data_IF_062151413338
#
_entry.id   IF_062151413338
#
_cell.length_a   1.000
_cell.length_b   1.000
_cell.length_c   1.000
_cell.angle_alpha   90.00
_cell.angle_beta   90.00
_cell.angle_gamma   90.00
#
_symmetry.space_group_name_H-M   'P 1'
#
loop_
_entity.id
_entity.type
_entity.pdbx_description
1 polymer ?
#
# COMPACT_ATOMS: atom_id res chain seq x y z
N UNK A 1 -1.65 -14.95 38.18
CA UNK A 1 -2.22 -14.48 37.34
C UNK A 1 -1.31 -13.20 36.84
N UNK A 2 -1.02 -14.08 36.05
CA UNK A 2 0.29 -13.24 34.74
C UNK A 2 -0.89 -11.98 34.27
N UNK A 3 -0.20 -11.11 34.63
CA UNK A 3 -1.16 -9.42 33.82
C UNK A 3 -0.66 -9.45 32.86
N UNK A 4 -1.39 -9.69 31.37
CA UNK A 4 -1.16 -9.58 30.28
C UNK A 4 -1.15 -8.29 30.26
N UNK A 5 0.34 -7.63 30.37
CA UNK A 5 0.58 -6.01 30.13
C UNK A 5 -0.08 -5.54 28.85
N UNK A 6 -0.34 -4.40 28.91
CA UNK A 6 -1.02 -3.69 28.17
C UNK A 6 -0.90 -3.29 26.49
N UNK A 7 0.80 -3.72 26.80
CA UNK A 7 1.98 -3.49 25.56
C UNK A 7 1.37 -4.84 24.78
N UNK A 8 1.17 -5.73 24.56
CA UNK A 8 0.57 -7.36 23.95
C UNK A 8 -0.29 -6.90 22.98
N UNK A 9 0.06 -6.57 22.09
CA UNK A 9 -1.25 -7.25 20.87
C UNK A 9 -1.77 -8.27 20.30
N UNK A 10 -2.70 -8.66 20.55
CA UNK A 10 -3.23 -9.91 20.50
C UNK A 10 -4.21 -10.07 19.34
N UNK A 11 -3.99 -10.76 17.83
CA UNK A 11 -4.62 -10.92 16.98
C UNK A 11 -5.15 -12.71 16.44
N UNK A 12 -6.06 -12.06 16.53
CA UNK A 12 -7.32 -13.23 15.96
C UNK A 12 -7.30 -12.98 14.34
N UNK A 13 -7.46 -14.15 13.70
CA UNK A 13 -7.51 -14.36 12.08
C UNK A 13 -9.02 -13.03 11.76
N UNK A 14 -9.80 -13.05 13.27
CA UNK A 14 -11.35 -12.00 12.45
C UNK A 14 -10.84 -10.47 12.15
N UNK A 15 -9.74 -9.81 12.74
CA UNK A 15 -9.50 -8.45 12.68
C UNK A 15 -7.91 -8.33 12.63
N UNK A 16 -7.57 -8.96 11.79
CA UNK A 16 -5.68 -8.92 11.82
C UNK A 16 -5.73 -8.03 10.77
N UNK A 17 -5.94 -7.07 9.87
CA UNK A 17 -5.84 -6.46 8.79
C UNK A 17 -6.05 -4.88 9.72
N UNK A 18 -6.94 -4.29 10.31
CA UNK A 18 -6.62 -3.54 10.99
C UNK A 18 -5.34 -3.05 11.96
N UNK A 19 -5.36 -4.04 12.45
CA UNK A 19 -3.70 -3.83 14.02
C UNK A 19 -2.79 -3.45 13.01
N UNK A 20 -2.31 -4.70 12.05
CA UNK A 20 -1.04 -4.32 11.51
C UNK A 20 -1.02 -3.35 10.58
N UNK A 21 -1.84 -2.31 10.09
CA UNK A 21 -1.85 -1.58 9.48
C UNK A 21 -1.33 -0.25 10.49
N UNK A 22 -2.03 -0.46 11.54
CA UNK A 22 -0.83 0.86 12.38
C UNK A 22 0.18 0.48 13.23
N UNK A 23 0.74 -0.86 12.81
CA UNK A 23 2.03 -1.24 13.52
C UNK A 23 3.37 -0.61 12.47
N UNK A 24 4.47 -0.02 13.02
CA UNK A 24 5.76 -0.31 12.23
C UNK A 24 6.56 -1.58 12.68
N UNK A 25 7.22 -1.97 11.78
CA UNK A 25 8.36 -2.86 12.12
C UNK A 25 9.08 -2.25 13.38
N UNK A 26 9.40 -1.11 13.47
CA UNK A 26 10.59 -0.34 14.30
C UNK A 26 9.43 -0.42 16.08
N UNK A 27 8.34 -0.56 15.55
CA UNK A 27 7.85 -0.95 16.75
C UNK A 27 7.71 -2.51 17.51
N UNK A 28 8.46 -3.44 16.67
CA UNK A 28 7.84 -4.11 17.34
C UNK A 28 9.37 -4.81 17.41
N UNK A 29 9.34 -5.79 18.84
CA UNK A 29 10.10 -6.01 19.64
C UNK A 29 10.53 -7.95 19.28
N UNK A 30 9.50 -8.28 19.09
CA UNK A 30 8.84 -10.14 18.95
C UNK A 30 7.75 -9.92 18.39
N UNK A 31 7.65 -11.01 17.27
CA UNK A 31 6.32 -11.70 17.02
C UNK A 31 6.58 -13.13 17.25
N UNK A 32 5.13 -13.84 17.71
CA UNK A 32 5.41 -15.02 18.26
C UNK A 32 3.91 -16.04 17.82
N UNK A 33 4.30 -16.98 16.53
CA UNK A 33 2.80 -17.34 16.53
C UNK A 33 2.48 -18.42 17.28
N UNK A 34 1.64 -18.65 17.86
CA UNK A 34 0.75 -20.02 18.75
C UNK A 34 0.24 -20.78 18.28
N UNK A 35 0.29 -21.96 17.40
CA UNK A 35 -0.14 -22.92 17.09
C UNK A 35 -0.59 -24.25 17.77
N UNK A 36 -0.40 -24.01 19.39
CA UNK A 36 -0.53 -25.03 20.44
C UNK A 36 -1.87 -24.99 21.21
N UNK A 37 -2.45 -26.12 20.78
CA UNK A 37 -4.29 -26.11 21.60
C UNK A 37 -4.06 -25.44 22.91
N UNK A 38 -2.83 -25.34 24.08
CA UNK A 38 -2.98 -25.55 24.93
C UNK A 38 -2.74 -23.89 25.14
N UNK A 39 -1.75 -23.39 24.24
CA UNK A 39 -1.27 -22.09 24.12
C UNK A 39 -2.55 -21.23 23.75
N UNK A 40 -3.26 -21.48 22.49
CA UNK A 40 -4.42 -21.00 22.04
C UNK A 40 -5.33 -20.91 22.81
N UNK A 41 -6.08 -21.83 23.76
CA UNK A 41 -6.85 -21.66 24.85
C UNK A 41 -6.74 -20.52 25.88
N UNK A 42 -5.54 -20.06 26.03
CA UNK A 42 -5.80 -18.74 27.16
C UNK A 42 -6.26 -17.65 26.45
N UNK A 43 -6.14 -17.71 25.16
CA UNK A 43 -6.90 -16.86 24.18
C UNK A 43 -8.59 -16.89 23.96
N UNK A 44 -9.37 -18.05 24.22
CA UNK A 44 -10.53 -18.30 23.86
C UNK A 44 -11.09 -18.67 22.73
N UNK A 45 -12.19 -18.51 22.21
CA UNK A 45 -13.04 -18.99 21.32
C UNK A 45 -12.01 -18.49 19.86
N UNK A 46 -11.67 -17.35 19.95
CA UNK A 46 -10.82 -16.62 18.82
C UNK A 46 -9.54 -17.10 19.05
N UNK A 47 -9.05 -17.82 19.49
CA UNK A 47 -7.40 -18.44 19.09
C UNK A 47 -7.98 -19.72 18.09
N UNK A 48 -8.90 -20.49 18.27
CA UNK A 48 -8.92 -21.25 17.51
C UNK A 48 -8.51 -21.64 16.08
N UNK A 49 -8.37 -20.23 15.61
CA UNK A 49 -7.53 -20.30 14.21
C UNK A 49 -5.76 -20.04 13.53
N UNK A 50 -5.29 -20.06 15.00
CA UNK A 50 -4.34 -19.72 15.67
C UNK A 50 -4.40 -17.84 16.14
N UNK A 51 -2.95 -17.72 16.96
CA UNK A 51 -2.67 -16.71 17.11
C UNK A 51 -1.48 -15.89 17.16
N UNK A 52 -1.31 -14.84 16.34
CA UNK A 52 -0.16 -14.41 17.04
C UNK A 52 -0.04 -13.11 17.73
N UNK A 53 0.72 -13.36 18.47
CA UNK A 53 1.26 -12.50 19.53
C UNK A 53 2.34 -11.41 19.22
N UNK A 54 2.36 -10.04 18.69
CA UNK A 54 3.22 -8.80 18.71
C UNK A 54 3.51 -8.11 20.44
N UNK A 55 4.80 -8.57 20.18
CA UNK A 55 5.50 -7.56 21.66
C UNK A 55 6.03 -6.32 20.88
N UNK A 56 5.10 -5.12 21.69
CA UNK A 56 6.02 -3.76 21.02
C UNK A 56 7.50 -4.07 22.07
N UNK A 57 8.09 -2.89 21.64
CA UNK A 57 9.48 -2.40 22.70
C UNK A 57 8.58 -1.06 23.69
N UNK A 58 9.78 -1.78 24.91
CA UNK A 58 9.63 -1.06 26.37
C UNK A 58 10.35 -0.03 26.55
N UNK A 59 10.25 0.52 27.17
CA UNK A 59 11.48 0.87 27.67
C UNK A 59 12.62 0.53 28.77
N UNK A 60 13.57 0.83 28.57
CA UNK A 60 14.77 0.22 29.06
C UNK A 60 15.69 1.42 29.81
N UNK A 61 16.29 0.52 31.34
CA UNK A 61 16.98 1.10 32.35
C UNK A 61 18.21 1.58 31.48
N UNK A 62 18.45 3.00 32.02
CA UNK A 62 19.64 3.59 31.06
C UNK A 62 19.57 5.24 31.28
N UNK A 63 20.35 5.60 30.33
CA UNK A 63 20.47 6.97 29.67
C UNK A 63 19.39 7.10 28.80
N UNK A 64 18.87 8.44 28.13
CA UNK A 64 18.24 8.27 27.45
C UNK A 64 18.86 8.05 25.77
N UNK A 65 18.24 7.57 25.29
CA UNK A 65 18.29 6.98 23.66
C UNK A 65 17.37 7.66 23.20
N UNK A 66 18.06 8.46 21.61
CA UNK A 66 17.54 8.50 20.53
C UNK A 66 17.99 8.27 19.62
N UNK A 67 16.72 7.27 18.61
CA UNK A 67 16.86 6.84 17.53
C UNK A 67 16.48 7.29 16.37
N UNK A 68 16.99 7.96 15.30
CA UNK A 68 16.44 8.74 14.43
C UNK A 68 16.37 7.92 13.05
N UNK A 69 15.05 7.82 12.30
CA UNK A 69 15.52 7.28 11.20
C UNK A 69 14.73 7.68 9.63
N UNK A 70 15.01 7.54 8.73
CA UNK A 70 14.53 8.31 7.74
C UNK A 70 14.63 7.61 6.03
N UNK A 71 13.66 7.16 5.92
CA UNK A 71 13.64 6.07 5.09
C UNK A 71 12.71 6.95 3.53
N UNK A 72 13.13 6.86 2.42
CA UNK A 72 13.00 7.06 1.26
C UNK A 72 13.48 6.12 0.00
N UNK A 73 11.46 6.31 -0.69
CA UNK A 73 11.22 4.80 -1.37
C UNK A 73 10.47 5.40 -2.36
N UNK A 74 11.32 4.56 -3.89
CA UNK A 74 11.16 4.78 -5.31
C UNK A 74 10.09 3.94 -5.21
N UNK A 75 8.25 4.37 -5.58
CA UNK A 75 7.58 2.77 -6.01
C UNK A 75 7.44 2.73 -7.75
N UNK A 76 7.40 1.79 -8.39
CA UNK A 76 7.12 1.41 -9.39
C UNK A 76 6.17 0.38 -9.75
N UNK A 77 4.87 0.32 -10.53
CA UNK A 77 3.81 -0.53 -11.01
C UNK A 77 4.88 -1.54 -11.29
N UNK A 78 4.72 -2.79 -10.77
CA UNK A 78 5.48 -4.38 -11.21
C UNK A 78 5.10 -4.37 -12.99
N UNK A 79 3.50 -4.43 -12.89
CA UNK A 79 3.15 -4.59 -14.23
C UNK A 79 2.40 -3.67 -14.86
N UNK A 80 2.31 -3.38 -16.25
CA UNK A 80 1.85 -2.26 -16.79
C UNK A 80 1.32 -3.35 -18.13
N UNK A 81 0.48 -3.22 -18.40
CA UNK A 81 -0.38 -3.69 -19.42
C UNK A 81 -0.21 -2.47 -20.96
N UNK A 82 0.23 -3.02 -22.13
CA UNK A 82 0.23 -2.47 -22.75
C UNK A 82 -1.00 -2.02 -23.23
N UNK A 83 -1.45 -0.81 -23.79
CA UNK A 83 -2.46 -0.92 -24.87
C UNK A 83 -2.24 -0.81 -26.33
N UNK A 84 -2.84 -0.93 -26.85
CA UNK A 84 -3.07 -0.54 -28.49
C UNK A 84 -2.86 0.34 -29.19
N UNK A 85 -2.72 1.04 -29.89
CA UNK A 85 -2.72 2.06 -30.47
C UNK A 85 -4.04 1.93 -31.23
N UNK A 86 -4.59 3.42 -31.32
CA UNK A 86 -6.06 2.82 -32.01
C UNK A 86 -6.22 2.40 -33.37
N UNK A 87 -5.14 2.38 -34.19
CA UNK A 87 -4.91 1.76 -35.51
C UNK A 87 -4.68 0.42 -35.49
N UNK A 88 -3.90 -0.39 -34.11
CA UNK A 88 -4.19 -1.58 -33.87
C UNK A 88 -5.41 -1.92 -33.67
N UNK A 89 -6.26 -1.36 -32.56
CA UNK A 89 -7.52 -1.78 -32.13
C UNK A 89 -8.23 -2.06 -33.50
N UNK A 90 -8.27 -0.84 -34.24
CA UNK A 90 -9.37 -0.81 -35.36
C UNK A 90 -8.88 -1.67 -36.53
N UNK A 91 -7.70 -2.31 -36.36
CA UNK A 91 -7.63 -3.58 -37.11
C UNK A 91 -7.83 -5.17 -36.57
N UNK A 92 -8.02 -5.17 -35.31
CA UNK A 92 -7.86 -6.11 -34.85
C UNK A 92 -9.79 -5.96 -34.59
N UNK A 93 -10.18 -5.09 -34.39
CA UNK A 93 -12.04 -4.79 -34.31
C UNK A 93 -12.18 -5.62 -35.89
N UNK A 94 -11.69 -5.23 -36.70
CA UNK A 94 -12.47 -5.46 -38.04
C UNK A 94 -12.09 -7.01 -38.26
N UNK A 95 -11.23 -7.12 -38.04
CA UNK A 95 -11.02 -9.09 -37.51
C UNK A 95 -11.25 -9.60 -36.95
N UNK A 96 -11.85 -9.17 -35.52
CA UNK A 96 -12.88 -10.05 -34.76
C UNK A 96 -14.71 -10.03 -35.68
N UNK A 97 -14.60 -8.58 -36.04
CA UNK A 97 -15.74 -8.23 -36.87
C UNK A 97 -15.80 -10.03 -37.48
N UNK A 98 -14.96 -9.95 -38.74
CA UNK A 98 -14.93 -10.94 -39.79
C UNK A 98 -15.25 -12.51 -39.15
N UNK A 99 -14.60 -12.35 -37.81
CA UNK A 99 -14.06 -13.75 -37.39
C UNK A 99 -15.50 -14.53 -36.63
N UNK A 100 -16.13 -13.55 -36.30
CA UNK A 100 -17.58 -13.78 -35.19
C UNK A 100 -18.71 -14.15 -36.57
N UNK A 101 -18.27 -13.43 -37.81
CA UNK A 101 -19.72 -13.35 -38.41
C UNK A 101 -18.83 -13.58 -40.38
N UNK A 102 -18.85 -14.72 -40.59
CA UNK A 102 -17.73 -14.85 -41.70
C UNK A 102 -19.15 -14.63 -43.46
N UNK A 103 -19.86 -15.05 -42.70
CA UNK A 103 -21.17 -14.91 -43.92
C UNK A 103 -21.72 -13.52 -43.92
N UNK A 104 -21.43 -12.26 -43.49
CA UNK A 104 -21.68 -11.59 -43.28
C UNK A 104 -20.56 -10.44 -44.34
N UNK A 105 -19.55 -11.36 -45.22
CA UNK A 105 -18.74 -10.46 -46.08
C UNK A 105 -17.67 -9.51 -45.18
N UNK A 106 -16.81 -9.42 -45.55
CA UNK A 106 -15.37 -8.35 -45.20
C UNK A 106 -15.72 -7.37 -45.09
N UNK A 107 -17.20 -6.65 -44.44
CA UNK A 107 -17.59 -5.64 -44.17
C UNK A 107 -16.69 -4.75 -42.74
N UNK A 108 -16.11 -4.06 -43.31
CA UNK A 108 -15.10 -3.08 -41.92
C UNK A 108 -16.13 -2.56 -41.45
N UNK A 109 -15.67 -2.52 -39.55
CA UNK A 109 -16.39 -1.41 -38.93
C UNK A 109 -15.96 -0.45 -38.99
N UNK A 110 -14.06 0.19 -39.26
CA UNK A 110 -13.42 1.20 -39.50
C UNK A 110 -13.11 0.42 -40.98
N UNK A 111 -12.91 1.80 -42.29
CA UNK A 111 -12.74 1.65 -43.23
C UNK A 111 -10.95 1.85 -43.21
N UNK A 112 -10.46 1.56 -44.47
CA UNK A 112 -9.28 1.25 -44.84
C UNK A 112 -8.59 2.92 -44.69
N UNK A 113 -9.24 3.64 -44.88
CA UNK A 113 -8.97 5.09 -44.82
C UNK A 113 -9.17 5.89 -43.13
N UNK A 114 -9.95 4.97 -42.75
CA UNK A 114 -9.97 5.80 -41.08
C UNK A 114 -8.58 5.09 -40.53
N UNK A 115 -8.00 3.58 -40.62
CA UNK A 115 -7.13 2.88 -40.34
C UNK A 115 -5.51 4.14 -40.74
N UNK A 116 -5.65 4.65 -41.99
CA UNK A 116 -4.54 5.48 -42.58
C UNK A 116 -4.90 6.74 -41.68
N UNK A 117 -5.53 7.35 -41.29
CA UNK A 117 -6.14 8.89 -40.24
C UNK A 117 -5.75 8.49 -38.73
N UNK A 118 -5.65 7.14 -38.31
CA UNK A 118 -5.28 6.84 -37.48
C UNK A 118 -3.60 6.93 -37.07
N UNK A 119 -2.86 6.32 -38.38
CA UNK A 119 -1.77 5.84 -38.46
C UNK A 119 -0.47 7.73 -38.64
N UNK A 120 -1.54 8.24 -39.56
CA UNK A 120 -0.99 9.52 -40.13
C UNK A 120 -1.09 10.74 -38.94
N UNK A 121 -1.86 10.40 -37.78
CA UNK A 121 -2.29 11.60 -36.98
C UNK A 121 -2.56 13.04 -37.56
N UNK A 122 -2.80 13.08 -38.84
CA UNK A 122 -3.24 14.46 -39.44
C UNK A 122 -4.23 15.19 -38.49
N UNK A 123 -5.15 14.26 -38.13
CA UNK A 123 -6.53 14.92 -37.14
C UNK A 123 -6.41 14.28 -36.17
N UNK A 124 -6.38 14.48 -34.87
CA UNK A 124 -6.19 13.76 -33.47
C UNK A 124 -7.76 14.02 -33.40
N UNK A 125 -8.16 15.21 -33.59
CA UNK A 125 -9.53 15.54 -32.94
C UNK A 125 -10.62 14.64 -33.51
N UNK A 126 -10.51 14.56 -34.41
CA UNK A 126 -11.44 13.01 -35.05
C UNK A 126 -10.85 11.44 -34.74
N UNK A 127 -9.62 11.41 -35.16
CA UNK A 127 -8.77 10.20 -34.83
C UNK A 127 -7.59 10.08 -33.74
N UNK A 128 -8.27 10.46 -32.74
CA UNK A 128 -7.91 10.14 -31.60
C UNK A 128 -6.40 9.08 -31.43
N UNK A 129 -5.59 9.06 -30.93
CA UNK A 129 -4.53 8.02 -30.34
C UNK A 129 -4.42 8.58 -29.15
N UNK A 130 -4.85 8.17 -28.07
CA UNK A 130 -4.50 8.32 -26.90
C UNK A 130 -4.14 7.67 -26.09
N UNK A 131 -3.02 7.59 -24.96
CA UNK A 131 -2.60 6.67 -23.86
C UNK A 131 -2.97 7.16 -22.69
N UNK A 132 -4.01 6.46 -22.59
CA UNK A 132 -5.33 6.82 -21.07
C UNK A 132 -4.18 7.17 -20.05
N UNK A 133 -3.14 5.48 -19.87
CA UNK A 133 -2.26 5.20 -18.69
C UNK A 133 -1.26 6.49 -18.66
N UNK A 134 -0.62 6.70 -19.59
CA UNK A 134 0.70 7.69 -19.85
C UNK A 134 0.09 8.78 -19.26
N UNK A 135 -1.54 9.29 -19.66
CA UNK A 135 -2.18 10.13 -19.36
C UNK A 135 -2.17 10.60 -18.10
N UNK A 136 -2.59 9.60 -17.24
CA UNK A 136 -3.39 9.70 -15.94
C UNK A 136 -2.38 9.42 -14.76
N UNK A 137 -1.91 8.16 -15.45
CA UNK A 137 -0.81 7.70 -14.18
C UNK A 137 0.71 8.42 -14.13
N UNK A 138 1.32 8.14 -13.27
CA UNK A 138 2.41 8.34 -12.92
C UNK A 138 3.51 7.03 -13.35
N UNK A 139 4.80 7.31 -13.67
CA UNK A 139 5.72 6.56 -14.12
C UNK A 139 6.20 5.98 -12.37
N UNK A 140 6.07 6.56 -11.87
CA UNK A 140 7.42 6.76 -10.54
C UNK A 140 6.32 7.45 -9.55
N UNK A 141 6.48 6.50 -8.36
CA UNK A 141 6.11 7.40 -7.24
C UNK A 141 6.88 7.65 -6.38
N UNK A 142 6.84 8.32 -4.93
CA UNK A 142 7.70 8.21 -3.81
C UNK A 142 6.46 7.69 -2.44
N UNK A 143 7.88 7.52 -1.80
CA UNK A 143 6.71 7.31 -0.11
C UNK A 143 8.56 7.64 0.71
N UNK A 144 8.08 8.40 1.49
CA UNK A 144 8.82 8.87 2.50
C UNK A 144 8.78 8.66 3.92
N UNK A 145 9.23 7.84 5.28
CA UNK A 145 8.76 7.53 6.01
C UNK A 145 10.33 7.73 7.12
N UNK A 146 9.64 9.36 8.14
CA UNK A 146 10.48 9.65 9.04
C UNK A 146 10.09 8.65 10.87
N UNK A 147 10.84 8.36 11.16
CA UNK A 147 10.47 7.62 12.62
C UNK A 147 11.38 8.42 13.62
N UNK A 148 11.36 8.81 14.79
CA UNK A 148 11.67 9.25 16.00
C UNK A 148 11.52 7.97 17.37
N UNK A 149 12.40 7.52 17.45
CA UNK A 149 12.31 6.54 19.11
C UNK A 149 13.39 7.26 20.30
N UNK A 150 12.31 7.19 21.54
CA UNK A 150 12.88 8.01 22.56
C UNK A 150 13.03 6.76 24.03
N UNK A 151 14.16 6.42 24.28
CA UNK A 151 13.50 5.19 25.39
C UNK A 151 14.70 5.87 26.27
N UNK A 152 14.13 5.64 27.66
CA UNK A 152 15.60 5.83 28.94
C UNK A 152 14.51 5.06 29.75
N UNK A 153 15.21 5.23 31.02
CA UNK A 153 14.71 5.32 32.67
C UNK A 153 15.67 4.92 33.57
N UNK A 154 14.70 4.96 34.25
CA UNK A 154 14.89 4.35 35.83
C UNK A 154 15.14 3.36 36.47
N UNK A 155 15.50 2.72 38.03
CA UNK A 155 14.81 1.77 38.16
C UNK A 155 13.08 1.81 39.14
N UNK A 156 12.77 3.14 39.25
CA UNK A 156 11.58 3.63 39.33
C UNK A 156 10.45 3.50 38.14
N UNK A 157 10.84 3.55 37.23
CA UNK A 157 9.70 4.08 35.80
C UNK A 157 10.83 3.78 34.49
N UNK A 158 10.61 3.02 33.31
CA UNK A 158 10.91 3.19 32.08
C UNK A 158 10.56 3.79 31.26
N UNK A 159 10.35 4.09 30.24
CA UNK A 159 9.63 4.25 28.74
C UNK A 159 10.42 4.37 27.53
N UNK A 160 9.28 4.00 26.78
CA UNK A 160 9.80 4.00 25.47
C UNK A 160 8.36 5.35 24.58
N UNK A 161 8.89 5.86 23.64
CA UNK A 161 8.34 7.06 23.15
C UNK A 161 8.66 6.75 21.24
N UNK A 162 7.50 6.57 20.44
CA UNK A 162 7.46 6.74 19.48
C UNK A 162 6.70 7.72 18.56
N UNK A 163 8.03 8.40 17.19
CA UNK A 163 6.99 9.08 16.63
C UNK A 163 7.34 8.67 15.24
N UNK A 164 6.23 8.67 14.26
CA UNK A 164 6.28 8.05 13.20
C UNK A 164 4.99 8.72 11.92
N UNK A 165 6.05 9.16 11.22
CA UNK A 165 5.07 9.83 9.95
C UNK A 165 5.84 9.69 8.61
N UNK A 166 4.93 9.19 8.17
CA UNK A 166 4.88 8.68 6.14
C UNK A 166 4.07 9.69 5.07
N UNK A 167 4.32 9.84 4.54
CA UNK A 167 4.08 10.22 3.34
C UNK A 167 4.07 9.89 2.18
N UNK A 168 2.86 9.07 1.65
CA UNK A 168 3.12 8.59 0.34
C UNK A 168 1.94 9.03 -0.89
N UNK A 169 2.87 9.39 -1.87
CA UNK A 169 2.58 9.73 -3.50
C UNK A 169 1.77 9.40 -4.01
N UNK A 170 0.79 9.48 -4.58
CA UNK A 170 -0.31 9.12 -5.21
C UNK A 170 -0.08 8.22 -6.95
N UNK A 171 -0.79 7.96 -7.49
CA UNK A 171 -0.14 7.06 -8.62
C UNK A 171 -0.67 7.83 -10.18
N UNK A 172 -1.94 8.89 -9.46
CA UNK A 172 -2.46 9.76 -10.03
C UNK A 172 -1.62 10.90 -10.67
N UNK A 173 -1.49 11.25 -11.87
CA UNK A 173 -1.07 12.82 -12.27
C UNK A 173 -2.42 13.61 -12.07
N UNK A 174 -2.05 14.74 -11.29
CA UNK A 174 -3.04 16.18 -10.83
C UNK A 174 -2.63 16.86 -12.88
N UNK A 175 -4.31 16.69 -13.28
CA UNK A 175 -4.11 17.35 -14.54
C UNK A 175 -4.62 18.84 -14.13
N UNK A 176 -5.09 19.19 -13.29
CA UNK A 176 -5.74 20.04 -12.54
C UNK A 176 -5.62 20.86 -11.37
N UNK A 177 -5.22 21.66 -11.54
CA UNK A 177 -4.58 22.55 -9.96
C UNK A 177 -5.92 23.08 -9.27
N UNK A 178 -6.84 22.95 -10.25
CA UNK A 178 -8.11 23.57 -9.08
C UNK A 178 -8.78 22.46 -8.43
N UNK A 179 -9.00 21.15 -8.85
CA UNK A 179 -9.23 19.89 -8.45
C UNK A 179 -8.05 19.29 -7.71
N UNK A 180 -7.34 19.15 -6.47
CA UNK A 180 -5.77 18.13 -5.95
C UNK A 180 -6.73 16.91 -6.18
N UNK A 181 -7.13 16.69 -6.84
CA UNK A 181 -7.38 14.91 -6.98
C UNK A 181 -6.01 13.62 -6.92
N UNK A 182 -5.06 14.06 -6.26
CA UNK A 182 -3.92 13.56 -6.20
C UNK A 182 -4.38 12.62 -4.78
N UNK A 183 -4.41 11.15 -4.93
CA UNK A 183 -4.39 10.79 -3.77
C UNK A 183 -3.36 10.57 -2.62
N UNK A 184 -2.74 11.36 -1.82
CA UNK A 184 -1.60 11.64 -1.34
C UNK A 184 -1.95 10.60 0.04
N UNK A 185 -1.06 10.06 0.54
CA UNK A 185 -1.72 9.34 2.14
C UNK A 185 -0.36 9.71 2.69
N UNK A 186 -0.76 10.66 3.73
CA UNK A 186 -0.44 11.13 5.18
C UNK A 186 -0.32 10.72 5.99
N UNK A 187 0.29 9.59 7.31
CA UNK A 187 -0.14 9.42 8.23
C UNK A 187 0.61 9.27 9.37
N UNK A 188 0.63 9.33 10.66
CA UNK A 188 1.19 10.04 11.70
C UNK A 188 0.47 8.90 12.68
N UNK A 189 1.65 8.59 13.19
CA UNK A 189 1.68 7.30 14.70
C UNK A 189 2.27 7.79 15.73
N UNK A 190 1.65 8.04 17.12
CA UNK A 190 2.29 8.00 17.94
C UNK A 190 2.05 7.01 19.01
N UNK A 191 3.11 6.64 19.81
CA UNK A 191 3.10 5.42 20.23
C UNK A 191 3.90 5.76 22.19
N UNK A 192 3.21 5.88 22.85
CA UNK A 192 4.50 6.02 24.13
C UNK A 192 3.89 4.31 25.37
N UNK A 193 5.14 4.23 25.80
CA UNK A 193 4.67 3.09 26.45
C UNK A 193 5.90 3.57 28.37
N UNK A 194 4.84 3.45 29.49
CA UNK A 194 5.33 3.36 30.49
C UNK A 194 5.10 2.59 31.66
N UNK A 195 6.25 2.00 31.87
CA UNK A 195 6.51 1.11 32.85
C UNK A 195 6.63 1.61 34.31
N UNK A 196 6.01 1.42 35.62
CA UNK A 196 6.57 2.34 36.45
C UNK A 196 6.45 1.20 37.58
N UNK A 197 8.02 0.93 38.11
CA UNK A 197 8.32 -0.23 38.93
C UNK A 197 7.82 0.07 40.21
N UNK A 198 7.54 -1.09 40.79
CA UNK A 198 7.36 -1.20 42.43
C UNK A 198 8.07 -1.55 42.95
#
# INVERSE_FOLDING_TARGET
>A
SSDVCSSDLVMSSYNSNDVLRYLTAKEVESITLLKDASTQALYGVKGNAGVIVITTKRGKKGPVRIDVSYDQSVQQPTISPKFLHSWEYATLKNEATYNDNPSLGKTPVYSSLDIANYISGENRDLYPDNNWRDMFYKKLTTMSRANVNVTGGSDKFTYFTQVNFMHQGGQYKVTNERYKSGFNTNWFNYRTNVEIGR
#
